data_IF_106991149302
#
_entry.id   IF_106991149302
#
_cell.length_a   1.000
_cell.length_b   1.000
_cell.length_c   1.000
_cell.angle_alpha   90.00
_cell.angle_beta   90.00
_cell.angle_gamma   90.00
#
_symmetry.space_group_name_H-M   'P 1'
#
loop_
_entity.id
_entity.type
_entity.pdbx_description
1 polymer ?
#
# COMPACT_ATOMS: atom_id res chain seq x y z
N UNK A 1 65.87 -31.66 34.70
CA UNK A 1 64.37 -31.56 35.10
C UNK A 1 64.14 -29.42 34.88
N UNK A 2 63.54 -29.25 33.89
CA UNK A 2 62.65 -27.77 33.57
C UNK A 2 61.05 -28.20 33.27
N UNK A 3 60.09 -28.03 33.76
CA UNK A 3 58.87 -27.61 33.74
C UNK A 3 58.73 -26.58 32.54
N UNK A 4 57.63 -26.64 31.36
CA UNK A 4 57.34 -25.70 30.56
C UNK A 4 56.21 -25.42 31.09
N UNK A 5 56.08 -24.60 31.35
CA UNK A 5 54.32 -23.77 32.09
C UNK A 5 53.74 -23.56 30.55
N UNK A 6 52.70 -24.34 29.87
CA UNK A 6 51.75 -24.16 29.04
C UNK A 6 50.76 -23.09 29.46
N UNK A 7 51.19 -21.96 28.92
CA UNK A 7 49.84 -21.13 29.21
C UNK A 7 48.99 -21.46 28.20
N UNK A 8 47.81 -21.76 28.49
CA UNK A 8 46.28 -21.74 27.55
C UNK A 8 45.46 -20.20 27.51
N UNK A 9 45.66 -20.07 25.88
CA UNK A 9 45.43 -18.81 25.59
C UNK A 9 43.84 -19.21 24.50
N UNK A 10 42.96 -19.05 26.00
CA UNK A 10 41.57 -19.47 25.21
C UNK A 10 41.19 -18.36 23.83
N UNK A 11 40.52 -18.45 23.53
CA UNK A 11 40.02 -17.60 22.04
C UNK A 11 39.17 -16.69 23.02
N UNK A 12 39.01 -15.20 22.97
CA UNK A 12 38.01 -14.75 23.42
C UNK A 12 36.81 -14.68 21.88
N UNK A 13 36.00 -15.44 22.49
CA UNK A 13 34.65 -15.38 21.57
C UNK A 13 33.90 -13.73 21.82
N UNK A 14 34.62 -12.65 21.61
CA UNK A 14 33.61 -11.05 21.17
C UNK A 14 32.90 -11.57 19.84
N UNK A 15 31.83 -12.93 20.52
CA UNK A 15 31.20 -12.75 19.65
C UNK A 15 30.30 -11.20 19.49
N UNK A 16 30.30 -9.81 18.24
CA UNK A 16 29.14 -9.34 18.74
C UNK A 16 28.23 -9.54 18.42
N UNK A 17 27.19 -9.04 19.23
CA UNK A 17 25.81 -9.51 18.92
C UNK A 17 25.38 -8.38 17.85
N UNK A 18 24.80 -9.00 16.22
CA UNK A 18 24.82 -8.59 15.25
C UNK A 18 23.73 -7.38 15.63
N UNK A 19 23.36 -6.29 15.84
CA UNK A 19 22.35 -5.55 16.43
C UNK A 19 21.03 -6.11 15.65
N UNK A 20 20.14 -6.06 16.44
CA UNK A 20 18.85 -6.69 15.78
C UNK A 20 18.00 -5.16 15.10
N UNK A 21 17.62 -5.83 14.07
CA UNK A 21 17.07 -4.99 12.90
C UNK A 21 15.90 -4.45 13.48
N UNK A 22 15.36 -3.03 13.16
CA UNK A 22 14.50 -2.77 13.34
C UNK A 22 13.41 -1.89 12.03
N UNK A 23 12.14 -1.91 12.39
CA UNK A 23 11.46 -1.48 11.07
C UNK A 23 10.88 -0.57 11.50
N UNK A 24 10.77 0.63 10.97
CA UNK A 24 10.50 1.77 10.71
C UNK A 24 8.79 1.97 10.32
N UNK A 25 7.75 2.16 10.68
CA UNK A 25 6.61 2.65 9.83
C UNK A 25 5.95 3.72 9.90
N UNK A 26 6.78 4.84 8.45
CA UNK A 26 5.58 5.86 8.33
C UNK A 26 4.80 6.26 8.03
N UNK A 27 3.93 6.62 8.80
CA UNK A 27 2.29 6.75 8.53
C UNK A 27 1.58 5.96 9.27
N UNK A 28 2.36 5.36 10.45
CA UNK A 28 1.57 4.60 11.21
C UNK A 28 -0.01 4.51 11.58
N UNK A 29 -0.31 5.35 11.59
CA UNK A 29 -1.81 5.83 11.97
C UNK A 29 -2.78 5.66 10.76
N UNK A 30 -2.63 5.24 9.75
CA UNK A 30 -3.22 5.09 8.49
C UNK A 30 -3.90 3.58 8.68
N UNK A 31 -4.18 3.35 7.13
CA UNK A 31 -5.32 1.94 7.60
C UNK A 31 -3.79 0.46 7.45
N UNK A 32 -3.84 0.60 6.64
CA UNK A 32 -2.30 -0.11 6.49
C UNK A 32 -0.81 0.04 7.57
N UNK A 33 -1.19 1.19 7.91
CA UNK A 33 0.07 1.88 9.12
C UNK A 33 -0.62 0.51 10.16
N UNK A 34 -1.79 0.78 10.49
CA UNK A 34 -2.22 0.25 11.61
C UNK A 34 -2.67 -1.60 11.96
N UNK A 35 -2.73 -1.73 10.39
CA UNK A 35 -2.40 -2.96 10.27
C UNK A 35 -1.36 -4.24 10.59
N UNK A 36 -0.36 -3.16 9.86
CA UNK A 36 0.94 -3.64 10.61
C UNK A 36 1.29 -3.69 11.64
N UNK A 37 0.84 -2.93 12.90
CA UNK A 37 0.98 -2.61 13.76
C UNK A 37 0.29 -3.84 14.77
N UNK A 38 -0.43 -4.26 14.02
CA UNK A 38 -1.98 -5.40 14.67
C UNK A 38 -1.40 -7.02 14.49
N UNK A 39 -0.54 -6.79 13.28
CA UNK A 39 -0.44 -8.15 12.55
C UNK A 39 0.60 -8.98 13.70
N UNK A 40 0.24 -10.61 13.75
CA UNK A 40 1.24 -11.51 14.44
C UNK A 40 2.40 -11.62 14.25
N UNK A 41 2.17 -11.52 12.56
CA UNK A 41 4.02 -11.58 11.82
C UNK A 41 5.11 -10.09 12.18
N UNK A 42 4.15 -8.97 13.17
CA UNK A 42 4.94 -8.14 13.36
C UNK A 42 6.46 -8.40 14.27
N UNK A 43 7.67 -8.00 13.01
CA UNK A 43 9.00 -7.88 13.81
C UNK A 43 9.16 -7.60 15.22
N UNK A 44 10.01 -7.88 16.66
CA UNK A 44 10.18 -7.46 17.92
C UNK A 44 10.93 -6.13 17.99
N UNK A 45 11.20 -5.74 17.05
CA UNK A 45 11.43 -4.24 17.24
C UNK A 45 11.13 -3.49 15.69
N UNK A 46 9.64 -2.61 15.87
CA UNK A 46 9.29 -1.58 15.26
C UNK A 46 8.85 -0.40 15.93
N UNK A 47 9.36 0.64 14.99
CA UNK A 47 9.39 2.01 15.46
C UNK A 47 8.09 2.53 14.39
N UNK A 48 7.02 3.18 15.23
CA UNK A 48 5.86 4.04 14.85
C UNK A 48 5.80 5.32 14.87
N UNK A 49 5.67 5.57 13.43
CA UNK A 49 5.84 7.04 13.32
C UNK A 49 4.59 7.63 12.32
N UNK A 50 3.68 8.28 13.12
CA UNK A 50 2.50 9.32 12.51
C UNK A 50 2.75 10.04 12.40
N UNK A 51 1.59 11.21 11.81
CA UNK A 51 1.90 12.47 11.29
C UNK A 51 2.06 13.55 12.27
N UNK A 52 2.47 13.32 13.48
CA UNK A 52 2.65 14.28 14.95
C UNK A 52 4.32 13.48 14.98
N UNK A 53 4.77 12.33 14.73
CA UNK A 53 6.21 12.54 14.82
C UNK A 53 6.82 12.99 13.43
N UNK A 54 6.49 13.01 12.39
CA UNK A 54 7.28 13.08 11.48
C UNK A 54 6.00 13.66 9.86
N UNK A 55 7.09 14.94 9.30
CA UNK A 55 6.08 15.51 8.21
C UNK A 55 6.87 15.13 6.98
N UNK A 56 6.72 13.97 6.40
CA UNK A 56 7.72 13.66 5.23
C UNK A 56 7.85 14.38 4.35
N UNK A 57 6.71 15.80 4.02
CA UNK A 57 7.18 16.90 3.11
C UNK A 57 8.55 17.27 3.27
N UNK A 58 8.48 17.42 4.84
CA UNK A 58 9.87 18.35 5.29
C UNK A 58 11.24 17.38 5.56
N UNK A 59 12.31 17.53 5.08
CA UNK A 59 13.21 16.97 5.03
C UNK A 59 14.00 17.10 6.04
N UNK A 60 14.15 18.10 6.78
CA UNK A 60 14.41 18.31 7.88
C UNK A 60 13.41 17.65 9.11
N UNK A 61 12.37 17.63 9.09
CA UNK A 61 11.25 16.67 10.05
C UNK A 61 11.74 14.92 9.79
N UNK A 62 12.13 14.70 8.67
CA UNK A 62 12.16 13.29 8.21
C UNK A 62 13.78 13.09 8.79
N UNK A 63 14.85 13.94 8.55
CA UNK A 63 16.30 13.78 9.41
C UNK A 63 16.44 13.47 10.54
N UNK A 64 15.79 14.47 11.31
CA UNK A 64 15.28 14.04 12.51
C UNK A 64 14.73 12.94 13.51
N UNK A 65 13.33 12.64 12.76
CA UNK A 65 12.44 11.87 13.24
C UNK A 65 13.31 10.66 12.74
N UNK A 66 14.29 10.05 11.16
CA UNK A 66 14.87 8.83 11.08
C UNK A 66 17.07 8.81 11.44
N UNK A 67 16.70 10.15 13.01
CA UNK A 67 17.88 10.02 13.47
C UNK A 67 19.00 8.94 13.79
N UNK A 68 18.23 8.05 14.30
CA UNK A 68 18.28 6.50 14.80
C UNK A 68 18.66 5.45 13.97
N UNK A 69 18.15 6.10 12.58
CA UNK A 69 18.36 5.06 11.49
C UNK A 69 19.29 4.08 11.32
N UNK A 70 20.16 3.14 11.38
CA UNK A 70 20.81 2.47 11.62
C UNK A 70 21.42 1.38 9.75
N UNK A 71 22.42 0.76 9.20
CA UNK A 71 22.49 0.33 8.51
C UNK A 71 21.58 -1.19 8.40
N UNK A 72 20.87 -1.64 7.83
CA UNK A 72 20.39 -3.08 7.83
C UNK A 72 18.66 -2.75 8.29
N UNK A 73 17.94 -1.38 9.12
CA UNK A 73 17.13 -1.07 9.48
C UNK A 73 15.74 -1.16 8.30
N UNK A 74 14.82 -1.20 7.92
CA UNK A 74 14.22 -1.30 6.95
C UNK A 74 13.01 0.04 7.20
N UNK A 75 12.73 0.92 6.50
CA UNK A 75 11.80 1.68 6.75
C UNK A 75 10.33 2.09 5.77
N UNK A 76 9.23 1.04 6.02
CA UNK A 76 7.87 1.08 5.47
C UNK A 76 7.29 2.05 5.33
N UNK A 77 6.62 3.05 4.15
CA UNK A 77 6.37 4.16 4.02
C UNK A 77 5.35 4.11 3.53
N UNK A 78 4.08 4.01 4.67
CA UNK A 78 2.47 3.83 4.25
C UNK A 78 2.29 5.39 4.22
N UNK A 79 3.04 6.57 4.24
CA UNK A 79 2.19 8.18 4.79
C UNK A 79 2.22 8.33 2.89
N UNK A 80 1.09 9.11 2.76
CA UNK A 80 0.74 9.32 1.31
C UNK A 80 -0.97 10.40 1.76
N UNK A 81 -0.89 11.07 0.75
CA UNK A 81 -1.89 12.29 0.82
C UNK A 81 -3.37 11.25 -0.04
N UNK A 82 -4.04 10.48 0.55
CA UNK A 82 -4.92 9.38 0.13
C UNK A 82 -6.04 10.19 -0.55
N UNK A 83 -6.59 11.44 0.08
CA UNK A 83 -8.36 12.02 -0.73
C UNK A 83 -7.74 12.29 -2.37
N UNK A 84 -8.16 11.21 -2.65
CA UNK A 84 -8.11 11.79 -4.43
C UNK A 84 -8.94 12.74 -5.04
N UNK A 85 -10.06 12.76 -4.15
CA UNK A 85 -10.90 14.13 -4.85
C UNK A 85 -10.52 15.79 -4.57
N UNK A 86 -10.33 15.51 -3.53
CA UNK A 86 -9.58 16.99 -2.72
C UNK A 86 -7.87 17.09 -3.18
N UNK A 87 -7.45 15.78 -3.60
CA UNK A 87 -6.00 16.36 -4.35
C UNK A 87 -6.45 17.05 -5.84
N UNK A 88 -7.86 17.15 -6.18
CA UNK A 88 -7.78 17.73 -7.74
C UNK A 88 -7.64 19.06 -7.56
N UNK A 89 -8.12 20.11 -6.22
CA UNK A 89 -8.14 21.15 -5.68
C UNK A 89 -6.97 21.41 -4.67
N UNK A 90 -5.86 20.75 -4.29
CA UNK A 90 -4.78 20.58 -3.12
C UNK A 90 -3.53 20.14 -3.69
N UNK A 91 -3.62 20.18 -4.85
CA UNK A 91 -2.24 19.80 -5.90
C UNK A 91 -0.66 19.77 -5.17
N UNK A 92 -0.60 21.52 -4.06
CA UNK A 92 0.70 21.81 -3.67
C UNK A 92 1.10 20.89 -2.60
N UNK A 93 -0.32 20.34 -1.96
CA UNK A 93 -0.13 19.89 -0.54
C UNK A 93 -0.22 17.89 -1.24
N UNK A 94 -0.91 17.29 -1.93
CA UNK A 94 -0.22 16.32 -2.34
C UNK A 94 0.93 16.04 -3.31
N UNK A 95 1.21 17.13 -3.79
CA UNK A 95 2.64 16.67 -4.05
C UNK A 95 3.69 16.90 -3.17
N UNK A 96 3.86 17.79 -2.54
CA UNK A 96 4.50 17.83 -1.14
C UNK A 96 4.61 16.43 -0.34
N UNK A 97 3.30 15.84 0.12
CA UNK A 97 3.33 14.54 1.00
C UNK A 97 3.86 13.32 -0.07
N UNK A 98 3.10 13.49 -1.15
CA UNK A 98 3.12 12.02 -2.39
C UNK A 98 4.28 12.14 -3.23
N UNK A 99 5.02 12.94 -3.66
CA UNK A 99 6.04 12.87 -4.64
C UNK A 99 7.50 13.26 -3.72
N UNK A 100 7.62 14.64 -3.27
CA UNK A 100 8.99 15.17 -2.14
C UNK A 100 8.68 14.29 -0.90
N UNK A 101 7.80 13.84 -0.42
CA UNK A 101 8.07 13.17 0.73
C UNK A 101 8.46 11.75 0.49
N UNK A 102 8.45 10.91 -0.26
CA UNK A 102 9.02 9.73 -0.77
C UNK A 102 10.36 9.73 -0.98
N UNK A 103 10.90 11.13 -1.68
CA UNK A 103 12.24 11.25 -1.80
C UNK A 103 13.06 11.74 -0.89
N UNK A 104 12.51 12.27 0.52
CA UNK A 104 13.64 12.59 1.59
C UNK A 104 13.39 11.53 2.40
N UNK A 105 12.49 10.41 2.16
CA UNK A 105 12.80 8.96 2.90
C UNK A 105 13.51 8.16 2.55
N UNK A 106 13.48 8.47 0.93
CA UNK A 106 14.67 7.32 0.85
C UNK A 106 16.18 8.02 0.44
N UNK A 107 16.39 9.63 0.65
CA UNK A 107 17.01 9.63 1.20
C UNK A 107 18.06 9.49 2.39
N UNK A 108 17.49 9.80 3.34
CA UNK A 108 17.73 9.10 4.66
C UNK A 108 18.16 7.50 4.93
N UNK A 109 17.34 6.98 4.09
CA UNK A 109 17.61 5.28 3.89
C UNK A 109 18.71 5.45 2.92
N UNK A 110 19.04 5.87 2.35
CA UNK A 110 20.00 5.69 1.29
C UNK A 110 21.84 5.50 2.11
N UNK A 111 21.71 7.36 2.98
CA UNK A 111 22.55 7.44 3.84
C UNK A 111 23.13 6.62 5.05
N UNK A 112 21.93 5.60 5.50
CA UNK A 112 21.93 5.28 6.59
C UNK A 112 22.72 3.72 6.29
N UNK A 113 22.15 3.32 4.61
CA UNK A 113 22.57 2.11 4.39
C UNK A 113 21.25 1.25 4.94
N UNK A 114 19.61 1.72 5.14
CA UNK A 114 18.75 1.12 5.58
C UNK A 114 17.91 0.75 3.99
N UNK A 115 16.77 0.16 4.12
CA UNK A 115 15.90 -0.29 2.58
C UNK A 115 14.42 0.64 2.92
N UNK A 116 14.18 1.04 1.62
CA UNK A 116 13.12 1.89 1.99
C UNK A 116 11.95 0.96 1.30
N UNK A 117 10.69 0.29 1.70
CA UNK A 117 9.87 0.04 1.22
C UNK A 117 8.57 1.00 0.91
N UNK A 118 8.59 1.61 -0.55
CA UNK A 118 7.75 2.58 -0.51
C UNK A 118 5.75 2.04 -1.31
N UNK A 119 5.10 2.57 -0.53
CA UNK A 119 3.76 1.75 -0.73
C UNK A 119 2.74 3.01 -1.83
N UNK A 120 2.69 2.24 -3.06
CA UNK A 120 2.04 2.84 -4.14
C UNK A 120 0.74 2.50 -4.56
N UNK A 121 0.67 2.88 -5.46
CA UNK A 121 -1.19 2.64 -5.99
C UNK A 121 -1.35 2.19 -7.76
N UNK A 122 -2.54 1.53 -7.79
CA UNK A 122 -2.88 1.11 -9.12
C UNK A 122 -3.20 2.69 -10.06
N UNK A 123 -3.26 3.91 -8.88
CA UNK A 123 -3.96 4.71 -10.00
C UNK A 123 -2.45 5.57 -10.64
N UNK A 124 -1.20 4.73 -10.69
CA UNK A 124 -0.48 5.60 -11.42
C UNK A 124 -0.70 5.43 -12.68
N UNK A 125 -1.35 3.48 -13.91
CA UNK A 125 -1.72 3.66 -14.69
C UNK A 125 -3.18 4.65 -15.33
N UNK A 126 -2.92 4.83 -16.63
CA UNK A 126 -3.92 5.48 -16.98
C UNK A 126 -4.74 4.33 -17.96
N UNK A 127 -5.19 3.90 -16.89
CA UNK A 127 -7.01 3.57 -17.25
C UNK A 127 -7.62 4.45 -17.96
N UNK A 128 -8.54 4.49 -18.98
CA UNK A 128 -9.39 4.66 -19.62
C UNK A 128 -10.35 5.11 -18.49
N UNK A 129 -10.58 6.47 -18.07
CA UNK A 129 -11.30 6.95 -16.91
C UNK A 129 -13.05 6.66 -17.55
N UNK A 130 -13.26 5.38 -16.57
CA UNK A 130 -14.53 5.08 -16.28
C UNK A 130 -15.50 6.48 -16.73
N UNK A 131 -16.55 6.69 -17.76
CA UNK A 131 -17.58 7.82 -18.08
C UNK A 131 -17.20 8.17 -19.07
N UNK A 132 -17.63 9.59 -19.48
CA UNK A 132 -17.74 9.94 -21.01
C UNK A 132 -16.23 10.20 -21.65
N UNK A 133 -16.17 9.99 -23.03
CA UNK A 133 -15.09 10.35 -24.08
C UNK A 133 -15.40 11.73 -24.02
N UNK A 134 -13.92 12.72 -23.46
CA UNK A 134 -14.27 14.34 -24.29
C UNK A 134 -15.33 14.24 -25.74
N UNK A 135 -15.45 15.29 -26.16
CA UNK A 135 -16.33 15.57 -27.58
C UNK A 135 -15.30 15.49 -28.35
N UNK A 136 -15.88 14.47 -29.21
CA UNK A 136 -14.81 14.09 -30.50
C UNK A 136 -13.92 13.35 -30.28
N UNK A 137 -13.67 12.71 -28.82
CA UNK A 137 -12.80 11.00 -29.30
C UNK A 137 -13.17 9.99 -28.63
N UNK A 138 -12.79 9.03 -29.40
CA UNK A 138 -13.24 7.64 -29.59
C UNK A 138 -13.53 7.08 -28.38
N UNK A 139 -13.93 6.41 -27.23
CA UNK A 139 -13.53 5.76 -26.31
C UNK A 139 -12.88 4.78 -26.47
N UNK A 140 -11.72 4.81 -26.08
CA UNK A 140 -10.64 3.28 -26.31
C UNK A 140 -11.41 2.17 -26.07
N UNK A 141 -11.15 1.04 -26.49
CA UNK A 141 -11.61 0.22 -25.75
C UNK A 141 -11.26 -0.76 -24.05
N UNK A 142 -12.31 -0.81 -23.63
CA UNK A 142 -11.93 -1.11 -22.07
C UNK A 142 -10.89 -2.01 -21.90
N UNK A 143 -9.55 -1.59 -20.90
CA UNK A 143 -8.67 -3.10 -20.68
C UNK A 143 -9.36 -3.85 -20.09
N UNK A 144 -9.12 -4.79 -20.55
CA UNK A 144 -9.26 -6.52 -19.70
C UNK A 144 -7.80 -7.26 -19.44
N UNK A 145 -7.20 -6.97 -19.28
CA UNK A 145 -5.93 -7.91 -18.53
C UNK A 145 -5.36 -6.45 -17.72
N UNK A 146 -4.58 -7.38 -16.38
CA UNK A 146 -3.92 -7.07 -15.70
C UNK A 146 -2.75 -6.21 -16.14
N UNK A 147 -2.79 -5.00 -15.24
CA UNK A 147 -1.17 -4.04 -15.53
C UNK A 147 -0.40 -4.50 -14.77
N UNK A 148 0.94 -5.28 -15.35
CA UNK A 148 2.35 -5.77 -15.03
C UNK A 148 2.79 -4.89 -13.98
N UNK A 149 3.11 -5.37 -13.07
CA UNK A 149 4.60 -4.70 -12.30
C UNK A 149 6.05 -3.83 -13.48
N UNK A 150 5.90 -2.33 -13.99
CA UNK A 150 6.24 -1.60 -14.58
C UNK A 150 6.76 -0.62 -14.08
N UNK A 151 7.91 0.06 -15.34
CA UNK A 151 8.40 1.50 -14.93
C UNK A 151 8.16 1.82 -16.14
N UNK A 152 7.67 1.19 -17.51
CA UNK A 152 7.57 1.52 -18.67
C UNK A 152 7.01 2.96 -18.87
N UNK A 153 7.12 3.95 -19.53
CA UNK A 153 6.36 4.89 -19.83
C UNK A 153 5.16 4.94 -20.70
N UNK A 154 4.52 4.05 -21.49
CA UNK A 154 3.39 4.07 -22.02
C UNK A 154 1.98 3.33 -21.26
N UNK A 155 2.88 2.85 -20.35
CA UNK A 155 1.96 1.97 -19.21
C UNK A 155 1.65 2.96 -18.19
N UNK A 156 2.47 4.30 -17.53
CA UNK A 156 2.34 4.74 -16.32
C UNK A 156 1.40 6.80 -16.76
N UNK A 157 0.14 6.14 -17.73
CA UNK A 157 -0.15 7.83 -17.55
C UNK A 157 -0.69 8.11 -16.49
N UNK A 158 -1.01 8.24 -15.53
CA UNK A 158 -2.19 8.56 -14.89
C UNK A 158 -3.17 9.65 -14.70
N UNK A 159 -4.42 10.08 -14.87
CA UNK A 159 -4.95 10.77 -15.15
C UNK A 159 -5.63 12.00 -14.04
N UNK A 160 -5.66 11.57 -12.74
CA UNK A 160 -5.68 12.23 -11.76
C UNK A 160 -4.30 12.96 -10.71
N UNK A 161 -4.58 13.72 -10.08
CA UNK A 161 -2.98 14.83 -9.34
C UNK A 161 -3.09 14.01 -8.23
N UNK A 162 -3.98 12.87 -8.21
CA UNK A 162 -3.37 11.94 -6.45
C UNK A 162 -2.42 10.80 -6.99
N UNK A 163 -3.10 10.53 -9.04
CA UNK A 163 -2.32 9.29 -9.35
C UNK A 163 -0.83 9.65 -9.67
N UNK A 164 -0.78 11.60 -10.62
CA UNK A 164 0.41 12.06 -11.21
C UNK A 164 1.43 11.92 -9.73
N UNK A 165 1.02 12.55 -8.56
CA UNK A 165 1.61 12.58 -7.51
C UNK A 165 2.29 11.47 -6.89
N UNK A 166 1.86 10.29 -6.94
CA UNK A 166 2.25 9.19 -6.35
C UNK A 166 3.08 8.64 -7.70
N UNK A 167 3.01 8.58 -8.73
CA UNK A 167 3.34 8.17 -9.95
C UNK A 167 5.35 8.85 -9.73
N UNK A 168 5.26 10.48 -9.40
CA UNK A 168 6.21 11.27 -9.09
C UNK A 168 7.26 10.87 -8.03
N UNK A 169 6.51 10.30 -7.27
CA UNK A 169 7.14 9.93 -5.71
C UNK A 169 7.68 8.45 -5.99
N UNK A 170 7.50 7.36 -6.56
CA UNK A 170 7.74 6.43 -6.86
C UNK A 170 9.19 6.59 -7.94
N UNK A 171 9.38 7.57 -8.73
CA UNK A 171 10.63 7.79 -9.41
C UNK A 171 11.14 8.58 -8.72
N UNK A 172 10.71 9.61 -8.04
CA UNK A 172 11.75 10.48 -6.78
C UNK A 172 12.76 9.88 -5.82
N UNK A 173 11.73 8.70 -5.21
CA UNK A 173 12.26 7.84 -4.58
C UNK A 173 13.39 6.76 -4.95
N UNK A 174 13.27 6.20 -6.31
CA UNK A 174 13.90 5.81 -6.67
C UNK A 174 15.43 6.14 -7.42
N UNK A 175 15.09 7.48 -7.73
CA UNK A 175 16.19 8.46 -7.98
C UNK A 175 17.32 8.34 -6.91
N UNK A 176 16.32 8.72 -5.27
CA UNK A 176 17.54 8.91 -4.30
C UNK A 176 18.06 8.06 -3.84
N UNK A 177 16.80 6.73 -3.91
CA UNK A 177 17.65 5.43 -3.84
C UNK A 177 17.33 4.42 -4.45
N UNK A 178 18.46 3.74 -5.51
CA UNK A 178 17.63 3.03 -6.96
C UNK A 178 17.63 1.37 -6.00
N UNK A 179 17.97 0.79 -4.48
CA UNK A 179 17.72 0.08 -4.05
C UNK A 179 16.03 -0.30 -3.74
N UNK A 180 15.38 1.41 -3.14
CA UNK A 180 14.21 1.40 -2.75
C UNK A 180 12.94 0.67 -3.33
N UNK A 181 12.31 -0.23 -2.61
CA UNK A 181 11.37 -0.75 -3.30
C UNK A 181 10.00 -0.18 -3.12
N UNK A 182 9.26 -0.61 -4.50
CA UNK A 182 7.83 0.44 -4.67
C UNK A 182 6.60 -0.81 -4.61
N UNK A 183 5.81 -0.93 -3.59
CA UNK A 183 4.33 -2.24 -3.96
C UNK A 183 3.33 -1.31 -4.31
N UNK A 184 3.42 -1.34 -4.88
CA UNK A 184 1.76 -1.39 -5.72
C UNK A 184 0.67 -1.67 -4.89
N UNK A 185 -0.77 -0.98 -4.60
CA UNK A 185 -2.02 -1.83 -4.01
C UNK A 185 -2.90 -1.25 -4.49
N UNK A 186 -4.12 -1.68 -4.03
CA UNK A 186 -5.53 -0.87 -4.54
C UNK A 186 -6.65 -1.26 -3.50
N UNK A 187 -7.54 -0.35 -3.66
CA UNK A 187 -9.18 -0.14 -3.03
C UNK A 187 -9.01 -0.72 -1.43
N UNK A 188 -7.69 -0.55 -0.97
CA UNK A 188 -7.34 -1.38 0.53
C UNK A 188 -8.43 -1.25 1.57
N UNK A 189 -8.56 -2.17 2.44
CA UNK A 189 -10.01 -2.09 3.27
C UNK A 189 -9.67 -2.61 4.07
N UNK A 190 -10.31 -2.07 5.50
CA UNK A 190 -9.98 -2.90 7.03
C UNK A 190 -10.85 -3.97 6.61
N UNK A 191 -12.31 -3.40 6.90
CA UNK A 191 -13.53 -4.45 7.05
C UNK A 191 -14.23 -3.60 8.50
N UNK A 192 -13.82 -3.05 9.35
CA UNK A 192 -14.54 -1.96 10.71
C UNK A 192 -15.90 -1.15 10.02
N UNK A 193 -17.12 -1.24 10.59
CA UNK A 193 -17.85 -0.61 10.47
C UNK A 193 -17.61 0.85 10.41
N UNK A 194 -16.69 1.15 11.46
CA UNK A 194 -16.53 2.34 11.89
C UNK A 194 -15.67 2.74 10.48
N UNK A 195 -15.03 2.31 9.72
CA UNK A 195 -13.61 2.34 9.06
C UNK A 195 -14.01 3.19 7.72
N UNK A 196 -13.44 4.39 6.83
CA UNK A 196 -14.37 5.20 6.52
C UNK A 196 -13.82 4.41 4.72
N UNK A 197 -13.21 3.42 4.67
CA UNK A 197 -13.59 2.71 3.75
C UNK A 197 -14.34 2.09 2.84
N UNK A 198 -14.67 1.85 1.97
CA UNK A 198 -15.48 1.18 0.96
C UNK A 198 -16.68 0.14 1.85
N UNK A 199 -15.77 -0.60 2.23
CA UNK A 199 -16.27 -1.90 3.03
C UNK A 199 -17.13 -1.59 4.03
N UNK A 200 -16.41 -0.63 4.77
CA UNK A 200 -16.95 -0.21 6.48
C UNK A 200 -18.38 1.05 5.62
N UNK A 201 -18.50 1.68 4.71
CA UNK A 201 -19.15 2.55 4.62
C UNK A 201 -20.48 1.88 3.63
N UNK A 202 -20.49 0.31 3.22
CA UNK A 202 -21.18 -0.14 2.60
C UNK A 202 -21.98 -0.96 3.63
N UNK A 203 -20.84 -1.74 4.99
CA UNK A 203 -21.66 -2.05 6.03
C UNK A 203 -22.81 -0.94 6.78
N UNK A 204 -22.35 0.13 6.77
CA UNK A 204 -23.10 1.25 7.65
C UNK A 204 -24.17 1.25 6.45
N UNK A 205 -24.13 1.48 5.16
CA UNK A 205 -25.25 1.56 4.36
C UNK A 205 -25.97 0.41 4.58
N UNK A 206 -25.98 -0.67 4.74
CA UNK A 206 -26.78 -2.15 4.51
C UNK A 206 -27.72 -1.63 5.99
N UNK A 207 -27.24 -1.40 6.90
CA UNK A 207 -27.83 -1.30 8.31
C UNK A 207 -28.79 0.24 8.51
N UNK A 208 -28.62 0.71 6.92
CA UNK A 208 -29.53 2.26 7.48
C UNK A 208 -30.34 2.51 6.33
N UNK A 209 -30.22 1.63 4.91
CA UNK A 209 -30.75 1.62 3.80
C UNK A 209 -31.75 0.20 3.59
N UNK A 210 -33.09 0.41 2.98
CA UNK A 210 -33.49 -0.13 2.39
C UNK A 210 -32.90 -1.13 1.17
N UNK A 211 -32.49 -0.51 0.12
CA UNK A 211 -31.88 -0.59 -1.10
C UNK A 211 -30.68 0.77 -1.67
N UNK A 212 -29.48 0.35 -1.94
CA UNK A 212 -28.62 1.42 -2.51
C UNK A 212 -28.22 0.67 -4.18
N UNK A 213 -27.04 1.96 -4.54
CA UNK A 213 -26.95 2.28 -5.79
C UNK A 213 -25.29 2.31 -5.49
N UNK A 214 -24.63 1.18 -6.49
CA UNK A 214 -23.22 1.41 -6.77
C UNK A 214 -22.82 1.31 -8.16
N UNK A 215 -21.57 2.12 -8.25
CA UNK A 215 -20.94 1.78 -9.72
C UNK A 215 -20.55 0.15 -9.88
N UNK A 216 -20.46 0.30 -11.39
CA UNK A 216 -20.37 -1.36 -11.95
C UNK A 216 -19.70 -1.46 -12.79
N UNK A 217 -18.99 -0.29 -13.38
CA UNK A 217 -18.24 0.33 -15.01
C UNK A 217 -16.87 0.57 -14.21
N UNK A 218 -16.30 -0.01 -13.01
CA UNK A 218 -15.12 0.59 -12.37
C UNK A 218 -14.70 -0.92 -11.82
N UNK A 219 -13.63 -1.76 -12.75
CA UNK A 219 -12.68 -2.57 -12.08
C UNK A 219 -11.81 -2.82 -11.39
N UNK A 220 -11.52 -3.37 -10.29
CA UNK A 220 -10.01 -3.25 -9.70
C UNK A 220 -9.96 -4.24 -9.09
N UNK A 221 -8.76 -4.32 -7.76
CA UNK A 221 -8.09 -5.17 -7.14
C UNK A 221 -8.96 -4.84 -5.62
N UNK A 222 -9.56 -5.42 -4.94
CA UNK A 222 -9.90 -5.48 -3.78
C UNK A 222 -8.48 -5.84 -2.58
N UNK A 223 -8.24 -4.77 -1.44
CA UNK A 223 -7.06 -5.33 -0.58
C UNK A 223 -7.24 -5.12 0.79
N UNK A 224 -7.74 -6.38 1.32
CA UNK A 224 -7.59 -6.38 2.46
C UNK A 224 -6.36 -5.95 3.51
N UNK A 225 -6.40 -5.12 4.45
CA UNK A 225 -5.31 -4.21 4.79
C UNK A 225 -4.34 -5.27 5.77
N UNK A 226 -5.02 -6.41 6.55
CA UNK A 226 -4.03 -7.37 7.09
C UNK A 226 -3.65 -8.15 6.44
N UNK A 227 -3.95 -8.80 5.38
CA UNK A 227 -3.36 -9.67 4.08
C UNK A 227 -2.15 -9.15 3.50
N UNK A 228 -2.48 -7.42 3.32
CA UNK A 228 -1.42 -6.65 2.57
C UNK A 228 -0.01 -6.52 3.73
N UNK A 229 -0.66 -6.26 4.85
CA UNK A 229 0.20 -5.95 6.34
C UNK A 229 1.15 -7.41 6.06
N UNK A 230 0.65 -8.71 6.03
CA UNK A 230 1.37 -9.61 6.41
C UNK A 230 2.24 -9.91 5.32
N UNK A 231 1.94 -9.58 4.05
CA UNK A 231 2.70 -9.56 3.06
C UNK A 231 3.82 -8.69 2.70
N UNK A 232 3.57 -7.78 3.38
CA UNK A 232 4.53 -6.35 3.23
C UNK A 232 5.65 -6.56 4.77
N UNK A 233 5.79 -7.58 6.05
CA UNK A 233 6.01 -8.09 6.83
C UNK A 233 6.67 -9.17 6.24
N UNK A 234 6.40 -10.23 5.49
CA UNK A 234 7.78 -11.12 4.60
C UNK A 234 8.55 -10.16 3.86
N UNK A 235 8.09 -9.30 2.93
CA UNK A 235 8.91 -8.26 1.94
C UNK A 235 10.14 -7.67 2.77
N UNK A 236 9.56 -7.28 4.20
CA UNK A 236 10.34 -6.52 4.77
C UNK A 236 11.79 -7.25 5.52
N UNK A 237 11.15 -9.03 5.82
CA UNK A 237 12.31 -10.24 6.49
C UNK A 237 13.29 -10.14 5.30
N UNK A 238 13.04 -9.81 3.85
CA UNK A 238 13.94 -9.81 2.89
C UNK A 238 14.97 -9.37 2.81
N UNK A 239 15.50 -8.27 3.58
CA UNK A 239 16.38 -7.48 3.64
C UNK A 239 17.99 -8.49 2.84
N UNK A 240 18.57 -7.64 1.30
CA UNK A 240 19.25 -7.58 0.95
C UNK A 240 19.03 -9.00 -0.08
N UNK A 241 17.90 -9.27 -0.37
CA UNK A 241 17.41 -10.18 -1.44
C UNK A 241 17.28 -9.28 -2.57
N UNK A 242 18.44 -9.63 -3.71
CA UNK A 242 18.31 -8.84 -5.41
C UNK A 242 17.15 -8.97 -5.83
N UNK A 243 15.94 -10.32 -5.51
CA UNK A 243 15.17 -9.86 -6.31
C UNK A 243 14.07 -9.17 -5.63
N UNK A 244 14.13 -8.60 -4.77
CA UNK A 244 13.33 -7.51 -4.08
C UNK A 244 13.85 -6.31 -3.97
N UNK A 245 15.08 -5.97 -3.36
CA UNK A 245 15.79 -5.01 -3.61
C UNK A 245 15.48 -4.07 -4.93
N UNK A 246 15.08 -2.58 -4.88
CA UNK A 246 14.96 -1.89 -6.08
C UNK A 246 13.59 -2.33 -7.23
N UNK A 247 12.87 -3.33 -6.80
CA UNK A 247 11.83 -4.12 -7.67
C UNK A 247 10.50 -2.77 -6.91
N UNK A 248 9.88 -2.93 -8.16
CA UNK A 248 8.49 -2.91 -8.70
C UNK A 248 7.51 -3.55 -8.16
N UNK A 249 6.54 -4.19 -7.54
CA UNK A 249 6.22 -5.01 -7.02
C UNK A 249 4.32 -4.86 -6.30
N UNK A 250 3.25 -5.49 -7.02
CA UNK A 250 2.30 -5.40 -6.95
C UNK A 250 1.83 -6.58 -5.93
N UNK A 251 0.65 -5.73 -4.70
CA UNK A 251 0.44 -6.55 -3.91
C UNK A 251 -0.44 -6.46 -3.27
N UNK A 252 -2.15 -7.20 -3.76
CA UNK A 252 -3.23 -6.88 -3.74
C UNK A 252 -3.74 -8.52 -3.80
N UNK A 253 -4.89 -8.13 -2.96
CA UNK A 253 -5.45 -9.88 -3.08
C UNK A 253 -6.24 -10.71 -4.27
N UNK A 254 -5.90 -11.41 -4.94
CA UNK A 254 -6.13 -11.99 -5.95
C UNK A 254 -7.65 -12.22 -6.21
N UNK A 255 -7.32 -11.86 -7.85
CA UNK A 255 -8.87 -11.74 -8.31
C UNK A 255 -9.07 -10.38 -8.91
N UNK A 256 -10.37 -10.13 -9.64
CA UNK A 256 -10.67 -8.80 -9.57
C UNK A 256 -12.25 -8.56 -9.30
N UNK A 257 -13.00 -7.41 -9.22
CA UNK A 257 -14.21 -6.72 -8.52
C UNK A 257 -14.28 -5.87 -8.94
N UNK A 258 -16.08 -5.44 -9.80
CA UNK A 258 -16.34 -4.06 -9.74
C UNK A 258 -16.70 -3.52 -7.73
N UNK A 259 -17.16 -2.18 -7.57
CA UNK A 259 -17.30 -1.77 -6.62
C UNK A 259 -18.79 -2.30 -6.30
N UNK A 260 -19.69 -2.74 -7.59
CA UNK A 260 -21.10 -3.43 -7.49
C UNK A 260 -20.79 -4.93 -6.69
N UNK A 261 -19.96 -5.28 -7.20
CA UNK A 261 -19.35 -6.88 -6.75
C UNK A 261 -19.00 -7.42 -5.58
N UNK A 262 -18.19 -6.03 -4.80
CA UNK A 262 -17.68 -5.76 -3.47
C UNK A 262 -18.94 -5.36 -2.80
N UNK A 263 -19.63 -4.54 -2.97
CA UNK A 263 -21.12 -4.40 -2.49
C UNK A 263 -21.97 -4.95 -1.56
N UNK A 264 -21.66 -6.30 -3.15
CA UNK A 264 -22.98 -7.30 -2.88
C UNK A 264 -22.34 -8.08 -1.69
N UNK A 265 -21.34 -8.52 -2.60
CA UNK A 265 -20.52 -9.64 -1.20
C UNK A 265 -20.40 -8.95 -0.02
N UNK A 266 -20.35 -7.99 0.85
CA UNK A 266 -20.34 -7.41 1.52
C UNK A 266 -22.16 -7.19 2.54
N UNK A 267 -22.98 -7.14 1.85
CA UNK A 267 -24.37 -7.73 2.22
C UNK A 267 -24.50 -8.51 2.68
N UNK A 268 -24.19 -10.21 1.36
CA UNK A 268 -24.27 -11.19 1.79
C UNK A 268 -23.30 -11.78 3.13
N UNK A 269 -22.03 -11.15 3.32
CA UNK A 269 -21.28 -11.26 4.70
C UNK A 269 -21.85 -11.57 5.55
N UNK A 270 -22.66 -10.25 5.85
CA UNK A 270 -23.37 -9.92 7.20
C UNK A 270 -24.85 -10.57 7.27
N UNK A 271 -25.15 -11.38 6.26
CA UNK A 271 -26.32 -12.17 6.19
C UNK A 271 -27.47 -11.03 5.53
N UNK A 272 -27.07 -10.22 5.08
CA UNK A 272 -28.36 -9.45 4.28
C UNK A 272 -28.46 -9.87 2.56
N UNK A 273 -29.74 -9.45 2.45
CA UNK A 273 -30.12 -9.55 0.85
C UNK A 273 -28.96 -8.76 0.08
N UNK A 274 -28.31 -9.69 -0.76
CA UNK A 274 -27.25 -8.68 -1.84
C UNK A 274 -28.31 -7.96 -2.95
N UNK A 275 -29.44 -8.83 -3.30
CA UNK A 275 -30.24 -8.06 -4.28
C UNK A 275 -30.85 -6.55 -3.89
N UNK A 276 -30.55 -5.81 -2.88
CA UNK A 276 -30.65 -4.71 -2.51
C UNK A 276 -29.68 -3.71 -2.70
N UNK A 277 -28.66 -4.34 -3.56
CA UNK A 277 -27.63 -3.48 -3.95
C UNK A 277 -28.16 -3.70 -5.61
N UNK A 278 -27.84 -2.60 -6.32
CA UNK A 278 -28.48 -1.81 -7.93
C UNK A 278 -27.57 -1.56 -8.34
N UNK A 279 -26.84 -2.20 -9.99
CA UNK A 279 -26.06 -1.24 -10.46
C UNK A 279 -25.91 0.31 -10.79
N UNK A 280 -25.22 0.61 -11.08
CA UNK A 280 -25.15 1.74 -11.97
C UNK A 280 -23.80 2.36 -12.31
N UNK A 281 -24.69 3.04 -13.45
CA UNK A 281 -23.17 3.68 -14.14
C UNK A 281 -21.96 4.55 -13.80
N UNK A 282 -20.75 5.12 -13.73
CA UNK A 282 -20.17 6.14 -13.24
C UNK A 282 -20.51 7.61 -13.48
N UNK A 283 -21.35 7.67 -14.57
CA UNK A 283 -21.87 8.85 -15.34
C UNK A 283 -22.99 8.94 -14.55
N UNK A 284 -23.67 8.36 -13.31
CA UNK A 284 -24.84 9.00 -12.46
C UNK A 284 -24.28 9.01 -11.30
N UNK A 285 -22.90 8.49 -11.13
CA UNK A 285 -21.96 8.95 -10.23
C UNK A 285 -20.98 9.72 -9.87
N UNK A 286 -21.05 11.49 -10.57
CA UNK A 286 -19.85 12.14 -11.06
C UNK A 286 -19.20 12.46 -9.65
N UNK A 287 -17.73 12.19 -9.96
CA UNK A 287 -16.78 12.64 -8.87
C UNK A 287 -16.03 13.77 -9.54
N UNK A 288 -15.37 14.32 -8.32
CA UNK A 288 -14.25 15.60 -9.04
C UNK A 288 -13.06 14.87 -9.66
N UNK A 289 -12.28 13.66 -9.24
CA UNK A 289 -11.39 12.95 -10.01
C UNK A 289 -12.17 12.28 -10.95
N UNK A 290 -11.71 12.13 -11.55
CA UNK A 290 -11.92 10.72 -12.57
C UNK A 290 -11.53 9.20 -12.11
N UNK A 291 -12.32 8.41 -12.32
CA UNK A 291 -12.05 7.34 -11.77
C UNK A 291 -11.36 5.87 -13.04
N UNK A 292 -10.52 5.47 -12.92
CA UNK A 292 -9.85 4.30 -14.25
C UNK A 292 -11.37 3.42 -14.52
N UNK A 293 -11.93 2.90 -15.18
CA UNK A 293 -12.58 1.79 -15.95
C UNK A 293 -11.95 0.53 -15.38
N UNK A 294 -10.81 0.68 -15.47
CA UNK A 294 -10.04 -0.96 -14.85
C UNK A 294 -8.93 -0.56 -14.47
N UNK A 295 -8.34 -1.44 -13.38
CA UNK A 295 -7.47 -1.07 -12.66
C UNK A 295 -6.72 -2.30 -11.96
N UNK A 296 -7.22 -2.90 -12.42
CA UNK A 296 -6.40 -4.52 -11.71
C UNK A 296 -4.71 -4.58 -12.21
N UNK A 297 -4.50 -5.08 -10.61
CA UNK A 297 -2.91 -5.39 -10.64
C UNK A 297 -2.70 -6.64 -10.98
N UNK A 298 -1.82 -7.09 -11.66
CA UNK A 298 -0.95 -8.47 -12.08
C UNK A 298 0.31 -8.37 -10.71
N UNK A 299 -0.15 -9.46 -9.72
CA UNK A 299 0.50 -10.13 -8.89
C UNK A 299 1.78 -10.84 -8.82
N UNK A 300 2.24 -11.30 -10.57
CA UNK A 300 2.81 -12.27 -10.35
C UNK A 300 4.57 -11.97 -10.20
N UNK A 301 4.49 -10.56 -10.20
CA UNK A 301 6.32 -10.29 -10.16
C UNK A 301 6.33 -10.68 -8.24
N UNK A 302 5.28 -10.55 -7.92
CA UNK A 302 5.51 -10.59 -5.98
C UNK A 302 5.40 -12.00 -6.01
N UNK A 303 5.18 -12.96 -6.59
CA UNK A 303 5.04 -14.01 -6.61
C UNK A 303 6.32 -14.85 -7.41
N UNK A 304 7.13 -14.64 -8.27
CA UNK A 304 8.14 -14.39 -9.35
C UNK A 304 9.45 -14.00 -7.94
N UNK A 305 9.67 -12.58 -7.09
CA UNK A 305 10.35 -12.99 -6.05
C UNK A 305 10.31 -13.59 -5.26
N UNK A 306 9.09 -14.64 -5.13
CA UNK A 306 9.34 -15.68 -3.93
C UNK A 306 8.62 -15.06 -2.90
N UNK A 307 7.93 -14.47 -2.86
CA UNK A 307 6.97 -13.66 -1.76
C UNK A 307 5.51 -14.72 -1.89
N UNK A 308 4.87 -14.53 -0.94
CA UNK A 308 3.43 -15.66 -0.75
C UNK A 308 2.27 -14.78 -1.80
N UNK A 309 1.59 -15.37 -2.18
CA UNK A 309 0.84 -14.87 -3.09
C UNK A 309 -0.19 -14.65 -2.11
N UNK A 310 -0.80 -12.86 -1.80
CA UNK A 310 -2.39 -12.89 -0.97
C UNK A 310 -3.76 -13.70 -1.50
N UNK A 311 -4.48 -14.27 -0.75
CA UNK A 311 -5.16 -15.31 -1.13
C UNK A 311 -6.74 -14.28 -2.06
N UNK A 312 -7.40 -14.88 -2.71
CA UNK A 312 -8.64 -14.25 -3.28
C UNK A 312 -9.25 -13.45 -2.16
N UNK A 313 -9.90 -12.18 -3.35
CA UNK A 313 -10.48 -10.86 -2.33
C UNK A 313 -11.93 -11.57 -1.79
N UNK A 314 -12.73 -12.59 -2.12
CA UNK A 314 -14.12 -12.56 -1.82
C UNK A 314 -13.66 -13.39 -0.57
N UNK A 315 -12.41 -14.59 -0.30
CA UNK A 315 -11.72 -15.00 1.06
C UNK A 315 -11.31 -13.78 2.08
N UNK A 316 -10.84 -13.21 1.63
CA UNK A 316 -10.24 -11.85 2.79
C UNK A 316 -11.44 -10.82 3.14
N UNK A 317 -12.29 -10.36 2.32
CA UNK A 317 -13.38 -9.63 2.70
C UNK A 317 -14.17 -10.39 3.78
N UNK A 318 -14.41 -11.71 3.51
CA UNK A 318 -15.34 -12.56 4.13
C UNK A 318 -14.96 -12.91 5.89
N UNK A 319 -13.23 -12.99 5.72
CA UNK A 319 -12.61 -12.39 7.45
C UNK A 319 -12.56 -11.43 7.62
N UNK A 320 -12.20 -10.30 6.77
CA UNK A 320 -12.69 -9.24 6.83
C UNK A 320 -13.73 -8.66 7.74
N UNK A 321 -14.84 -9.11 7.35
CA UNK A 321 -16.24 -8.86 7.94
C UNK A 321 -16.46 -9.64 9.51
N UNK A 322 -15.94 -10.52 9.59
CA UNK A 322 -16.24 -11.65 10.74
C UNK A 322 -15.35 -11.21 12.16
N UNK A 323 -14.13 -10.40 11.71
CA UNK A 323 -13.55 -10.16 12.73
C UNK A 323 -14.42 -8.89 13.53
N UNK A 324 -14.12 -8.99 14.64
CA UNK A 324 -14.27 -7.74 15.63
C UNK A 324 -13.74 -6.49 15.42
N UNK A 325 -14.80 -5.51 15.17
CA UNK A 325 -14.07 -4.21 14.93
C UNK A 325 -13.28 -4.09 15.85
N UNK A 326 -11.85 -3.93 15.49
CA UNK A 326 -10.85 -2.89 16.69
C UNK A 326 -11.49 -1.80 17.12
N UNK A 327 -11.27 -1.79 18.49
CA UNK A 327 -11.92 -0.87 19.17
C UNK A 327 -10.68 0.20 19.06
N UNK A 328 -10.58 1.25 18.55
CA UNK A 328 -10.12 2.69 19.28
C UNK A 328 -10.25 2.73 21.09
N UNK A 329 -9.43 2.24 21.44
CA UNK A 329 -9.34 2.75 22.95
C UNK A 329 -8.30 3.63 22.82
#
# INVERSE_FOLDING_TARGET
MHRGDDVDTEPSNSGSAAKERTVWIVGAGGQLGTALLDSEHKPGHVRALTSRDVDISDAESVARALADLAAGDVVVNCAAYTNVDAAESDRERAAAVNASGPANLATQTARAGAWLIHISTDYVFGGAAAGRPREGEARPAPRTTPYEATMVEDDLAPETVYGATKLEGERAARTADPTATIVRTAWVYTGGRESPDFVGTMRRLEASRDTITVVDDQTGSPTYARDLADGVWELASRVGNDAVTGAVLHATNSGAATWFDVAQAVFEGVGADPSRVSPVTTDEFPRPAPRPAYSVLDASAWADAGLTPLRGWRDALGAAIVEPDVRNE
#
